data_IF_785474609214
#
_entry.id   IF_785474609214
#
_cell.length_a   1.000
_cell.length_b   1.000
_cell.length_c   1.000
_cell.angle_alpha   90.00
_cell.angle_beta   90.00
_cell.angle_gamma   90.00
#
_symmetry.space_group_name_H-M   'P 1'
#
loop_
_entity.id
_entity.type
_entity.pdbx_description
1 polymer ?
#
# COMPACT_ATOMS: atom_id res chain seq x y z
N UNK A 1 -22.71 -0.44 8.69
CA UNK A 1 -21.56 -1.93 8.50
C UNK A 1 -20.75 -1.71 9.99
N UNK A 2 -20.88 -2.70 10.97
CA UNK A 2 -19.86 -2.51 12.10
C UNK A 2 -18.12 -2.78 11.62
N UNK A 3 -18.11 -2.72 10.59
CA UNK A 3 -16.62 -2.72 10.16
C UNK A 3 -16.41 -1.22 8.95
N UNK A 4 -15.18 -1.28 9.30
CA UNK A 4 -15.20 0.36 7.31
C UNK A 4 -13.32 -0.84 7.26
N UNK A 5 -12.77 0.00 6.25
CA UNK A 5 -11.64 0.17 5.63
C UNK A 5 -11.26 1.72 5.84
N UNK A 6 -10.17 1.42 6.84
CA UNK A 6 -9.63 2.78 7.44
C UNK A 6 -9.23 3.61 6.01
N UNK A 7 -8.88 4.87 6.64
CA UNK A 7 -7.86 5.94 5.60
C UNK A 7 -6.37 5.44 6.13
N UNK A 8 -5.69 5.63 4.73
CA UNK A 8 -4.18 5.40 5.01
C UNK A 8 -3.70 6.30 5.90
N UNK A 9 -3.77 7.25 5.93
CA UNK A 9 -3.37 8.89 7.37
C UNK A 9 -4.44 8.25 8.87
N UNK A 10 -5.04 7.31 8.78
CA UNK A 10 -5.06 7.22 9.98
C UNK A 10 -4.26 5.97 11.16
N UNK A 11 -4.30 6.40 12.17
CA UNK A 11 -3.36 5.87 13.21
C UNK A 11 -2.95 4.25 12.85
N UNK A 12 -1.79 3.33 12.93
CA UNK A 12 -1.49 2.41 12.30
C UNK A 12 -0.16 1.50 13.01
N UNK A 13 -0.41 0.39 13.67
CA UNK A 13 0.16 -0.26 14.53
C UNK A 13 1.95 -0.69 13.86
N UNK A 14 1.44 -1.36 12.77
CA UNK A 14 2.55 -1.70 11.97
C UNK A 14 2.24 -1.83 10.51
N UNK A 15 4.02 -1.51 9.68
CA UNK A 15 3.93 -1.62 8.16
C UNK A 15 4.74 -2.77 7.91
N UNK A 16 4.33 -3.68 7.34
CA UNK A 16 4.99 -4.77 6.27
C UNK A 16 5.41 -4.55 5.11
N UNK A 17 7.16 -5.52 5.32
CA UNK A 17 7.75 -5.66 4.53
C UNK A 17 8.16 -6.90 3.90
N UNK A 18 7.80 -6.85 2.41
CA UNK A 18 8.45 -8.34 1.94
C UNK A 18 9.98 -7.96 1.42
N UNK A 19 11.18 -8.39 2.47
CA UNK A 19 11.80 -8.37 1.79
C UNK A 19 13.12 -8.65 0.86
N UNK A 20 14.00 -8.38 -0.25
CA UNK A 20 14.50 -8.80 -1.33
C UNK A 20 15.63 -10.18 -1.19
N UNK A 21 15.66 -10.43 -1.84
CA UNK A 21 16.00 -11.52 -1.88
C UNK A 21 16.94 -12.16 -2.76
N UNK A 22 17.84 -13.41 -2.99
CA UNK A 22 18.83 -14.10 -4.21
C UNK A 22 17.59 -14.64 -4.95
N UNK A 23 16.76 -14.98 -4.35
CA UNK A 23 15.61 -15.74 -5.21
C UNK A 23 14.45 -15.00 -5.69
N UNK A 24 14.71 -14.09 -5.86
CA UNK A 24 13.47 -12.92 -6.38
C UNK A 24 14.20 -12.14 -7.27
N UNK A 25 13.39 -11.94 -8.85
CA UNK A 25 13.92 -10.96 -9.85
C UNK A 25 14.98 -10.01 -9.64
N UNK A 26 15.19 -9.43 -7.87
CA UNK A 26 16.19 -8.21 -7.59
C UNK A 26 17.57 -8.67 -7.94
N UNK A 27 17.61 -10.48 -8.16
CA UNK A 27 19.27 -11.05 -7.98
C UNK A 27 20.21 -10.43 -8.88
N UNK A 28 19.85 -9.96 -9.78
CA UNK A 28 20.94 -8.93 -10.30
C UNK A 28 21.47 -7.16 -9.84
N UNK A 29 20.52 -6.82 -9.15
CA UNK A 29 20.63 -5.67 -8.47
C UNK A 29 20.37 -5.52 -6.93
N UNK A 30 20.86 -6.64 -6.45
CA UNK A 30 20.22 -7.14 -4.79
C UNK A 30 20.87 -6.08 -3.74
N UNK A 31 21.93 -5.29 -4.45
CA UNK A 31 22.53 -4.18 -3.53
C UNK A 31 22.05 -3.45 -3.00
N UNK A 32 21.53 -2.03 -4.41
CA UNK A 32 21.18 -1.31 -4.91
C UNK A 32 19.76 -1.28 -4.11
N UNK A 33 18.91 -2.48 -4.30
CA UNK A 33 17.33 -2.70 -3.79
C UNK A 33 17.51 -2.64 -2.67
N UNK A 34 18.29 -3.48 -1.64
CA UNK A 34 18.84 -3.74 -0.51
C UNK A 34 18.96 -2.43 0.53
N UNK A 35 20.11 -1.34 -0.05
CA UNK A 35 19.90 -0.60 0.36
C UNK A 35 18.71 0.88 0.02
N UNK A 36 18.00 0.53 -0.70
CA UNK A 36 16.80 1.51 -0.68
C UNK A 36 15.80 0.56 0.46
N UNK A 37 15.91 -0.66 0.93
CA UNK A 37 15.00 -1.29 2.09
C UNK A 37 15.40 -0.81 3.47
N UNK A 38 16.68 -0.73 3.58
CA UNK A 38 17.09 -0.18 4.43
C UNK A 38 16.80 1.24 4.96
N UNK A 39 16.73 2.06 3.96
CA UNK A 39 16.52 3.15 3.95
C UNK A 39 14.96 3.78 4.37
N UNK A 40 13.89 2.40 3.71
CA UNK A 40 12.72 2.80 3.84
C UNK A 40 12.28 2.06 5.57
N UNK A 41 13.41 0.87 5.41
CA UNK A 41 12.99 0.44 7.17
C UNK A 41 13.48 1.24 8.37
N UNK A 42 14.75 1.98 8.07
CA UNK A 42 14.57 3.19 9.22
C UNK A 42 14.11 3.89 9.11
N UNK A 43 13.02 4.76 8.23
CA UNK A 43 11.82 5.85 8.58
C UNK A 43 11.23 5.17 9.16
N UNK A 44 10.00 3.74 8.76
CA UNK A 44 9.39 3.61 9.37
C UNK A 44 9.74 2.74 10.98
N UNK A 45 10.86 2.43 11.20
CA UNK A 45 11.08 1.98 12.35
C UNK A 45 11.34 2.72 13.69
N UNK A 46 11.67 4.22 13.07
CA UNK A 46 11.79 5.61 13.95
C UNK A 46 10.16 5.49 14.41
N UNK A 47 9.57 5.16 13.88
CA UNK A 47 7.86 5.64 14.36
C UNK A 47 6.78 5.08 14.29
N UNK A 48 6.88 3.59 13.95
CA UNK A 48 6.13 2.31 14.35
C UNK A 48 6.90 1.28 14.32
N UNK A 49 6.06 -0.14 14.63
CA UNK A 49 6.52 -1.20 14.22
C UNK A 49 7.15 -1.72 12.87
N UNK A 50 7.46 -2.50 12.28
CA UNK A 50 7.74 -2.76 11.40
C UNK A 50 8.05 -4.51 11.03
N UNK A 51 7.23 -5.07 10.17
CA UNK A 51 7.45 -6.57 10.09
C UNK A 51 7.28 -7.14 9.08
N UNK A 52 8.52 -7.56 9.01
CA UNK A 52 9.81 -7.94 8.20
C UNK A 52 9.30 -9.72 7.29
N UNK A 53 8.96 -9.61 6.30
CA UNK A 53 8.57 -11.27 5.67
C UNK A 53 9.28 -11.57 5.08
N UNK A 54 10.64 -12.38 5.11
CA UNK A 54 11.58 -13.08 4.65
C UNK A 54 12.23 -14.48 4.63
N UNK A 55 12.32 -15.54 3.72
CA UNK A 55 13.07 -16.93 3.79
C UNK A 55 14.51 -16.20 4.94
N UNK A 56 14.81 -15.64 4.55
CA UNK A 56 16.23 -15.15 5.43
C UNK A 56 16.54 -14.64 6.74
N UNK A 57 15.70 -14.27 7.71
CA UNK A 57 15.67 -13.40 8.60
C UNK A 57 16.66 -13.06 9.62
N UNK A 58 17.02 -13.93 10.03
CA UNK A 58 18.69 -13.98 10.54
C UNK A 58 19.68 -13.04 9.71
N UNK A 59 19.95 -13.02 8.29
CA UNK A 59 20.42 -12.29 7.49
C UNK A 59 19.86 -11.24 7.35
N UNK A 60 18.93 -10.85 7.24
CA UNK A 60 18.23 -9.50 7.21
C UNK A 60 18.71 -8.96 8.80
N UNK A 61 18.46 -9.65 10.06
CA UNK A 61 18.33 -8.74 11.02
C UNK A 61 19.73 -8.59 11.43
N UNK A 62 21.05 -9.14 11.26
CA UNK A 62 22.11 -9.36 11.11
C UNK A 62 22.44 -8.00 10.58
N UNK A 63 22.19 -7.15 8.71
CA UNK A 63 22.41 -6.23 8.08
C UNK A 63 21.82 -5.34 8.80
N UNK A 64 20.79 -5.12 9.34
CA UNK A 64 20.03 -3.87 10.01
C UNK A 64 20.52 -3.73 11.19
N UNK A 65 21.31 -4.26 11.98
CA UNK A 65 21.78 -3.90 13.39
C UNK A 65 22.82 -2.88 12.39
N UNK A 66 23.52 -3.24 11.69
CA UNK A 66 24.73 -2.51 10.80
C UNK A 66 24.45 -0.53 10.76
N UNK A 67 23.23 -0.89 10.45
CA UNK A 67 22.33 0.20 9.85
C UNK A 67 21.33 1.59 10.85
N UNK A 68 20.52 0.18 11.53
CA UNK A 68 19.88 1.05 12.50
C UNK A 68 20.05 1.01 14.04
N UNK A 69 19.86 2.01 14.73
CA UNK A 69 20.11 2.58 16.20
C UNK A 69 19.06 1.70 16.88
N UNK A 70 19.35 1.35 18.06
CA UNK A 70 19.10 0.32 18.69
C UNK A 70 17.14 0.61 19.24
N UNK A 71 16.64 1.83 19.20
CA UNK A 71 15.49 2.40 19.64
C UNK A 71 14.19 1.51 18.21
N UNK A 72 15.03 2.06 17.07
CA UNK A 72 14.32 1.62 15.86
C UNK A 72 14.41 -0.24 15.33
N UNK A 73 15.71 -0.64 15.48
CA UNK A 73 15.37 -2.36 15.65
C UNK A 73 14.51 -3.34 17.05
N UNK A 74 14.38 -2.47 17.97
CA UNK A 74 13.30 -2.86 18.90
C UNK A 74 11.63 -2.84 18.69
N UNK A 75 11.49 -2.25 17.34
CA UNK A 75 10.61 -2.47 16.86
C UNK A 75 10.08 -3.24 15.43
N UNK A 76 11.51 -3.72 15.23
CA UNK A 76 11.29 -4.79 13.84
C UNK A 76 11.08 -6.17 14.24
N UNK A 77 10.07 -7.13 14.07
CA UNK A 77 9.80 -8.23 14.09
C UNK A 77 9.97 -9.08 12.16
N UNK A 78 10.54 -10.37 12.65
CA UNK A 78 11.38 -10.95 11.19
C UNK A 78 10.53 -12.20 11.58
N UNK A 79 9.58 -12.60 9.96
CA UNK A 79 9.12 -13.74 10.25
C UNK A 79 9.60 -14.98 8.70
N UNK A 80 10.06 -15.73 9.17
CA UNK A 80 10.59 -16.80 8.50
C UNK A 80 9.52 -17.79 7.62
N UNK A 81 9.41 -16.82 6.02
CA UNK A 81 8.24 -16.95 5.39
C UNK A 81 8.69 -16.86 3.68
N UNK A 82 8.71 -18.33 3.26
CA UNK A 82 9.09 -18.02 1.63
C UNK A 82 8.32 -16.97 0.77
N UNK A 83 9.09 -16.25 -0.12
CA UNK A 83 8.19 -15.31 -0.80
C UNK A 83 8.92 -15.75 -2.55
N UNK A 84 7.64 -14.94 -2.92
CA UNK A 84 8.19 -15.09 -4.76
C UNK A 84 9.17 -13.47 -4.94
N UNK A 85 8.55 -12.34 -4.43
CA UNK A 85 8.64 -11.12 -4.48
C UNK A 85 8.70 -10.32 -3.49
N UNK A 86 8.57 -9.05 -3.74
CA UNK A 86 8.62 -7.99 -2.34
C UNK A 86 7.33 -6.63 -2.69
N UNK A 87 6.63 -7.04 -3.28
CA UNK A 87 5.45 -6.14 -3.46
C UNK A 87 4.28 -6.20 -2.27
N UNK A 88 4.68 -5.74 -1.20
CA UNK A 88 3.98 -6.19 -0.03
C UNK A 88 2.27 -5.51 -0.33
N UNK A 89 2.43 -4.49 -0.78
CA UNK A 89 1.13 -3.73 -1.36
C UNK A 89 0.15 -4.52 -1.64
N UNK A 90 0.52 -5.39 -2.51
CA UNK A 90 -0.19 -6.42 -3.31
C UNK A 90 -0.48 -7.44 -3.08
N UNK A 91 0.16 -8.22 -1.98
CA UNK A 91 -0.40 -9.81 -1.63
C UNK A 91 -0.62 -9.48 0.25
N UNK A 92 -0.46 -8.36 0.60
CA UNK A 92 -0.60 -8.56 2.09
C UNK A 92 -2.18 -8.19 2.55
N UNK A 93 -2.60 -8.60 3.64
CA UNK A 93 -3.65 -8.37 4.33
C UNK A 93 -4.65 -6.92 4.06
N UNK A 94 -5.74 -6.73 3.93
CA UNK A 94 -6.62 -5.81 3.53
C UNK A 94 -7.16 -5.48 5.12
N UNK A 95 -6.87 -4.64 6.14
CA UNK A 95 -7.42 -4.83 6.91
C UNK A 95 -8.72 -3.75 7.67
N UNK A 96 -9.69 -4.47 8.26
CA UNK A 96 -10.92 -3.37 8.37
C UNK A 96 -10.55 -3.29 9.93
N UNK A 97 -11.43 -2.60 10.50
CA UNK A 97 -11.54 -1.71 11.73
C UNK A 97 -13.00 -1.69 11.96
N UNK A 98 -13.57 -2.03 12.94
CA UNK A 98 -14.45 -1.89 14.06
C UNK A 98 -14.66 -0.23 14.12
N UNK A 99 -16.21 -0.44 13.61
CA UNK A 99 -16.55 1.21 13.95
C UNK A 99 -17.07 1.76 15.10
N UNK A 100 -17.58 0.59 15.76
CA UNK A 100 -17.70 0.76 17.41
C UNK A 100 -15.98 1.20 18.19
N UNK A 101 -15.88 1.79 18.79
CA UNK A 101 -14.53 1.73 19.83
C UNK A 101 -14.45 1.80 21.19
N UNK A 102 -16.16 1.78 21.41
CA UNK A 102 -16.78 1.46 23.02
C UNK A 102 -16.18 0.45 23.55
N UNK A 103 -16.13 -0.88 22.96
CA UNK A 103 -15.38 -1.85 23.05
C UNK A 103 -14.68 -2.47 22.47
N UNK A 104 -13.76 -3.11 23.40
CA UNK A 104 -12.37 -3.68 22.42
C UNK A 104 -13.24 -5.34 21.41
N UNK A 105 -12.70 -4.98 19.94
CA UNK A 105 -12.78 -5.73 19.07
C UNK A 105 -11.77 -6.55 18.58
N UNK A 106 -12.00 -7.33 17.76
CA UNK A 106 -10.82 -7.89 16.82
C UNK A 106 -11.04 -7.01 15.31
N UNK A 107 -10.16 -6.62 14.45
CA UNK A 107 -10.02 -6.24 12.96
C UNK A 107 -10.13 -7.58 12.68
N UNK A 108 -10.71 -6.83 11.35
CA UNK A 108 -10.54 -8.08 10.40
C UNK A 108 -9.67 -7.93 9.26
N UNK A 109 -9.07 -9.27 8.96
CA UNK A 109 -7.86 -9.37 8.06
C UNK A 109 -8.32 -9.85 7.28
N UNK A 110 -8.44 -9.13 5.68
CA UNK A 110 -9.13 -9.85 4.55
C UNK A 110 -7.82 -10.78 3.72
N UNK A 111 -7.82 -11.39 3.70
CA UNK A 111 -7.26 -12.40 2.46
C UNK A 111 -7.40 -12.63 1.44
N UNK A 112 -7.14 -11.77 0.45
CA UNK A 112 -7.76 -11.54 -0.95
C UNK A 112 -6.39 -12.89 -2.05
N UNK A 113 -6.88 -12.93 -2.97
CA UNK A 113 -5.86 -13.71 -4.21
C UNK A 113 -5.02 -13.02 -4.81
N UNK A 114 -4.11 -13.02 -4.49
CA UNK A 114 -3.10 -12.17 -5.23
C UNK A 114 -2.53 -13.60 -6.33
N UNK A 115 -2.43 -12.95 -7.57
CA UNK A 115 -2.25 -14.02 -8.92
C UNK A 115 -1.31 -13.08 -9.74
N UNK A 116 -0.20 -12.18 -9.24
CA UNK A 116 0.54 -11.53 -9.79
C UNK A 116 -0.16 -10.41 -11.16
N UNK A 117 -0.77 -10.06 -10.45
CA UNK A 117 -1.30 -9.29 -11.71
C UNK A 117 -1.90 -9.59 -12.83
N UNK A 118 -2.31 -10.73 -12.82
CA UNK A 118 -3.09 -11.30 -13.58
C UNK A 118 -2.65 -12.93 -14.40
N UNK A 119 -1.54 -13.18 -13.37
CA UNK A 119 -1.07 -14.29 -13.50
C UNK A 119 0.24 -14.17 -14.15
N UNK A 120 0.78 -12.88 -14.87
CA UNK A 120 2.01 -12.23 -15.05
C UNK A 120 3.11 -12.75 -14.26
N UNK A 121 3.60 -13.32 -13.31
CA UNK A 121 4.44 -14.01 -12.71
C UNK A 121 4.06 -14.81 -11.76
N UNK A 122 5.22 -15.92 -11.14
CA UNK A 122 4.58 -17.01 -9.91
C UNK A 122 4.15 -15.84 -8.91
N UNK A 123 3.43 -16.61 -7.74
CA UNK A 123 3.13 -15.97 -6.59
C UNK A 123 2.37 -16.70 -5.49
N UNK A 124 2.58 -18.64 -6.02
CA UNK A 124 1.94 -19.50 -4.69
C UNK A 124 2.81 -19.01 -3.36
N UNK A 125 3.83 -18.76 -3.18
CA UNK A 125 4.68 -18.21 -2.07
C UNK A 125 4.16 -17.04 -1.09
N UNK A 126 3.65 -16.05 -2.30
CA UNK A 126 3.72 -14.91 -1.94
C UNK A 126 1.80 -14.55 -1.85
N UNK A 127 1.27 -15.57 -2.05
CA UNK A 127 -0.10 -15.73 -1.93
C UNK A 127 -0.76 -16.50 -0.49
N UNK A 128 0.62 -17.29 -0.30
CA UNK A 128 0.57 -17.80 1.03
C UNK A 128 0.84 -17.45 2.07
N UNK A 129 1.68 -15.93 1.81
CA UNK A 129 2.25 -15.42 3.36
C UNK A 129 1.45 -14.91 3.99
N UNK A 130 0.42 -14.75 3.97
CA UNK A 130 -1.13 -14.02 4.55
C UNK A 130 -1.13 -15.06 5.64
N UNK A 131 -1.61 -16.42 5.52
CA UNK A 131 -2.32 -17.49 6.22
C UNK A 131 -0.96 -17.99 6.84
N UNK A 132 0.17 -17.95 6.75
CA UNK A 132 1.56 -18.23 7.27
C UNK A 132 1.77 -16.95 8.57
N UNK A 133 1.62 -16.01 7.96
CA UNK A 133 1.71 -14.79 9.02
C UNK A 133 0.96 -15.06 10.08
N UNK A 134 -0.45 -15.42 9.65
CA UNK A 134 -1.52 -14.94 10.61
C UNK A 134 -1.23 -16.76 11.62
N UNK A 135 -0.64 -17.43 11.40
CA UNK A 135 -0.61 -18.73 12.22
C UNK A 135 0.64 -17.98 13.38
N UNK A 136 1.63 -17.15 12.77
CA UNK A 136 2.87 -17.19 13.85
C UNK A 136 3.01 -16.06 14.74
N UNK A 137 2.34 -14.96 14.34
CA UNK A 137 2.42 -13.58 14.44
C UNK A 137 1.23 -13.64 16.05
N UNK A 138 1.99 -12.77 16.96
CA UNK A 138 1.17 -12.90 18.52
C UNK A 138 0.23 -12.58 18.67
N UNK A 139 0.09 -11.34 17.97
CA UNK A 139 -1.34 -10.28 17.66
C UNK A 139 -2.25 -10.65 16.74
N UNK A 140 -1.87 -10.72 15.06
CA UNK A 140 -2.77 -11.20 14.07
C UNK A 140 -3.52 -12.33 14.73
N UNK A 141 -3.27 -13.24 15.11
CA UNK A 141 -3.65 -14.62 15.93
C UNK A 141 -5.10 -14.04 16.47
N UNK A 142 -5.44 -12.93 17.09
CA UNK A 142 -6.31 -12.34 18.05
C UNK A 142 -7.51 -11.56 17.34
N UNK A 143 -7.16 -11.67 15.81
CA UNK A 143 -8.06 -10.76 14.54
C UNK A 143 -8.51 -11.74 13.99
N UNK A 144 -9.23 -11.50 13.71
CA UNK A 144 -10.70 -12.86 13.09
C UNK A 144 -10.05 -12.72 11.68
N UNK A 145 -9.10 -13.61 10.91
CA UNK A 145 -9.09 -14.43 9.28
C UNK A 145 -10.32 -14.24 8.73
N UNK A 146 -10.57 -13.45 7.86
CA UNK A 146 -11.64 -13.50 6.41
C UNK A 146 -10.73 -14.36 5.11
N UNK A 147 -11.37 -15.52 4.70
CA UNK A 147 -10.94 -15.74 3.59
C UNK A 147 -11.99 -15.21 2.33
N UNK A 148 -11.04 -14.16 1.65
CA UNK A 148 -11.31 -13.94 0.43
C UNK A 148 -10.92 -14.38 -1.12
N UNK A 149 -10.19 -15.61 -0.65
CA UNK A 149 -9.56 -16.24 -1.60
C UNK A 149 -9.96 -16.80 -3.24
N UNK A 150 -10.90 -16.77 -2.71
CA UNK A 150 -12.26 -16.80 -4.14
C UNK A 150 -12.21 -14.92 -4.99
N UNK A 151 -11.69 -14.05 -4.71
CA UNK A 151 -11.98 -13.46 -5.58
C UNK A 151 -10.25 -12.75 -5.73
N UNK A 152 -9.67 -12.28 -6.78
CA UNK A 152 -8.41 -11.35 -6.68
C UNK A 152 -8.13 -9.92 -6.63
N UNK A 153 -7.66 -9.20 -5.92
CA UNK A 153 -7.95 -8.33 -5.02
C UNK A 153 -5.92 -7.80 -4.89
N UNK A 154 -5.83 -6.33 -5.31
CA UNK A 154 -4.39 -6.11 -4.53
C UNK A 154 -4.59 -4.52 -3.92
N UNK A 155 -3.77 -4.70 -2.97
CA UNK A 155 -4.06 -3.84 -2.19
C UNK A 155 -3.72 -2.10 -3.00
N UNK A 156 -2.93 -1.93 -3.92
CA UNK A 156 -2.42 -1.58 -4.68
C UNK A 156 -3.25 -0.47 -5.60
N UNK A 157 -4.60 -1.55 -6.11
CA UNK A 157 -5.87 -1.35 -6.96
C UNK A 157 -6.44 -0.53 -6.11
N UNK A 158 -6.44 -0.33 -5.49
CA UNK A 158 -7.86 0.24 -4.03
C UNK A 158 -7.02 1.74 -3.74
N UNK A 159 -8.14 2.31 -3.02
CA UNK A 159 -7.87 3.90 -1.93
C UNK A 159 -8.94 4.28 -1.44
N UNK A 160 -8.74 4.19 0.09
CA UNK A 160 -10.09 4.26 1.16
C UNK A 160 -9.68 6.14 1.83
N UNK A 161 -11.06 6.53 1.70
CA UNK A 161 -11.06 7.66 2.77
C UNK A 161 -11.42 7.64 3.97
N UNK A 162 -11.81 6.06 4.86
CA UNK A 162 -12.23 5.87 5.66
C UNK A 162 -13.72 5.83 6.30
N UNK A 163 -14.54 6.95 5.68
CA UNK A 163 -15.21 6.43 5.64
C UNK A 163 -16.32 6.25 4.43
N UNK A 164 -15.91 4.92 3.75
CA UNK A 164 -17.03 4.04 3.06
C UNK A 164 -16.73 4.59 1.64
N UNK A 165 -16.09 5.13 1.26
CA UNK A 165 -15.50 5.49 -0.15
C UNK A 165 -14.21 4.88 -0.65
N UNK A 166 -14.19 4.16 -1.76
CA UNK A 166 -13.40 3.74 -2.45
C UNK A 166 -13.40 4.19 -3.80
N UNK A 167 -11.72 4.78 -4.12
CA UNK A 167 -11.14 5.16 -5.31
C UNK A 167 -10.22 3.84 -5.85
N UNK A 168 -10.65 3.58 -7.23
CA UNK A 168 -9.91 2.56 -7.94
C UNK A 168 -9.85 2.80 -9.77
N UNK A 169 -9.60 1.68 -10.04
CA UNK A 169 -9.89 2.20 -11.42
C UNK A 169 -10.25 0.44 -12.09
N UNK A 170 -10.93 1.73 -13.53
CA UNK A 170 -11.65 0.40 -14.04
C UNK A 170 -10.65 -0.80 -14.93
N UNK A 171 -9.27 -0.12 -15.80
CA UNK A 171 -8.86 -0.96 -15.88
C UNK A 171 -7.83 -1.82 -15.28
N UNK A 172 -7.66 -1.84 -13.94
CA UNK A 172 -7.23 -2.87 -13.29
C UNK A 172 -8.27 -3.90 -12.78
N UNK A 173 -9.31 -3.54 -12.01
CA UNK A 173 -10.66 -4.68 -11.02
C UNK A 173 -11.59 -4.75 -12.14
N UNK A 174 -11.63 -4.15 -13.35
CA UNK A 174 -12.36 -4.79 -14.27
C UNK A 174 -11.91 -6.04 -15.58
N UNK A 175 -10.47 -5.92 -15.06
CA UNK A 175 -9.70 -6.53 -16.44
C UNK A 175 -10.16 -8.06 -16.26
N UNK A 176 -9.93 -8.61 -17.42
CA UNK A 176 -10.59 -10.03 -17.33
C UNK A 176 -9.41 -11.38 -17.31
N UNK A 177 -8.34 -10.65 -16.66
CA UNK A 177 -7.28 -11.19 -16.61
C UNK A 177 -6.88 -11.32 -14.61
N UNK A 178 -7.64 -10.24 -14.04
CA UNK A 178 -8.64 -10.37 -12.94
C UNK A 178 -9.91 -11.61 -12.47
N UNK A 179 -9.55 -12.92 -12.20
CA UNK A 179 -10.97 -14.05 -11.89
C UNK A 179 -11.82 -13.71 -10.78
N UNK A 180 -12.83 -12.73 -10.96
CA UNK A 180 -14.21 -13.00 -9.87
C UNK A 180 -15.09 -14.21 -10.43
N UNK A 181 -15.56 -14.46 -9.22
CA UNK A 181 -16.79 -15.58 -9.44
C UNK A 181 -17.80 -14.88 -9.77
N UNK A 182 -17.70 -13.41 -10.04
CA UNK A 182 -19.53 -12.70 -10.45
C UNK A 182 -18.75 -11.85 -11.44
N UNK A 183 -19.37 -11.62 -12.39
CA UNK A 183 -19.50 -9.97 -13.37
C UNK A 183 -20.07 -8.62 -12.63
N UNK A 184 -20.73 -8.61 -11.33
CA UNK A 184 -20.59 -7.67 -10.42
C UNK A 184 -19.69 -7.27 -9.74
N UNK A 185 -18.42 -6.90 -10.17
CA UNK A 185 -17.27 -6.51 -9.21
C UNK A 185 -17.72 -5.51 -8.52
N UNK A 186 -18.49 -4.38 -8.85
CA UNK A 186 -18.41 -3.36 -7.70
C UNK A 186 -19.38 -3.67 -6.94
N UNK A 187 -20.39 -4.44 -6.63
CA UNK A 187 -21.17 -5.14 -5.71
C UNK A 187 -20.10 -5.68 -4.52
N UNK A 188 -19.74 -6.57 -5.39
CA UNK A 188 -18.28 -7.14 -4.19
C UNK A 188 -17.43 -6.83 -4.15
N UNK A 189 -16.98 -5.48 -4.49
CA UNK A 189 -16.04 -4.57 -3.68
C UNK A 189 -16.66 -4.05 -2.35
N UNK A 190 -17.82 -3.61 -2.34
CA UNK A 190 -18.78 -2.79 -1.58
C UNK A 190 -18.55 -3.64 -0.29
N UNK A 191 -19.22 -4.72 -0.74
CA UNK A 191 -19.80 -6.12 0.11
C UNK A 191 -18.20 -6.55 1.24
N UNK A 192 -17.22 -7.07 0.75
CA UNK A 192 -16.09 -7.36 1.10
C UNK A 192 -15.08 -5.84 1.17
N UNK A 193 -15.11 -5.22 1.27
CA UNK A 193 -14.33 -4.23 1.33
C UNK A 193 -15.29 -3.00 3.03
N UNK A 194 -16.58 -3.58 2.92
CA UNK A 194 -17.65 -2.83 3.22
C UNK A 194 -17.45 -1.31 3.22
N UNK A 195 -17.28 -0.98 1.94
CA UNK A 195 -17.73 0.31 1.24
C UNK A 195 -19.36 0.81 0.80
N UNK A 196 -19.61 1.95 0.82
CA UNK A 196 -20.64 2.90 0.86
C UNK A 196 -20.24 2.53 -0.75
N UNK A 197 -19.87 3.58 -1.66
CA UNK A 197 -19.69 3.65 -3.01
C UNK A 197 -18.29 3.41 -3.38
N UNK A 198 -17.98 3.18 -4.50
CA UNK A 198 -16.71 3.53 -5.66
C UNK A 198 -16.47 4.51 -6.30
N UNK A 199 -15.31 4.94 -6.35
CA UNK A 199 -15.25 5.83 -7.70
C UNK A 199 -14.25 5.42 -8.54
N UNK A 200 -14.86 5.35 -9.75
CA UNK A 200 -14.07 4.54 -10.91
C UNK A 200 -13.43 5.59 -11.42
N UNK A 201 -12.04 5.39 -11.72
CA UNK A 201 -10.93 6.11 -12.56
C UNK A 201 -10.84 5.24 -14.01
N UNK A 202 -11.37 5.81 -15.04
CA UNK A 202 -11.82 4.90 -16.58
C UNK A 202 -10.31 5.20 -17.33
N UNK A 203 -9.69 6.37 -17.46
CA UNK A 203 -8.18 6.70 -17.42
C UNK A 203 -7.04 7.27 -17.19
N UNK A 204 -6.43 6.59 -17.27
CA UNK A 204 -4.84 6.51 -16.59
C UNK A 204 -4.11 5.47 -17.09
N UNK A 205 -3.25 5.30 -16.86
CA UNK A 205 -2.17 4.54 -16.77
C UNK A 205 -0.63 4.84 -17.06
N UNK A 206 0.27 4.30 -16.62
CA UNK A 206 1.71 4.11 -17.15
C UNK A 206 2.21 3.42 -17.81
N UNK A 207 3.11 3.68 -18.90
CA UNK A 207 3.57 3.38 -19.93
C UNK A 207 4.35 1.42 -19.11
N UNK A 208 3.32 0.40 -19.82
CA UNK A 208 4.71 -0.81 -19.79
C UNK A 208 4.10 -1.12 -18.06
N UNK A 209 3.19 -1.05 -17.44
CA UNK A 209 2.36 -0.92 -16.44
C UNK A 209 2.24 -2.49 -16.24
N UNK A 210 2.75 -3.44 -15.09
CA UNK A 210 2.81 -4.63 -15.10
C UNK A 210 1.33 -5.10 -14.13
N UNK A 211 0.75 -3.34 -13.04
CA UNK A 211 -0.23 -3.76 -12.49
C UNK A 211 -1.64 -3.66 -13.27
N UNK A 212 -1.41 -2.89 -14.86
CA UNK A 212 -2.96 -2.89 -15.26
C UNK A 212 -3.72 -1.24 -14.75
N UNK A 213 -2.72 -0.30 -14.63
CA UNK A 213 -3.10 0.97 -13.67
C UNK A 213 -3.62 1.02 -12.30
N UNK A 214 -2.92 0.43 -11.37
CA UNK A 214 -2.91 0.66 -10.40
C UNK A 214 -3.27 1.91 -9.80
N UNK A 215 -4.34 2.14 -9.10
CA UNK A 215 -4.93 3.42 -8.31
C UNK A 215 -3.80 4.43 -7.50
N UNK A 216 -2.97 3.81 -6.41
CA UNK A 216 -1.79 3.99 -6.22
C UNK A 216 -0.71 4.61 -6.59
N UNK A 217 -0.51 4.40 -7.88
CA UNK A 217 0.47 5.05 -8.88
C UNK A 217 -0.16 6.24 -9.46
N UNK A 218 -1.20 6.15 -9.58
CA UNK A 218 -2.10 7.50 -10.40
C UNK A 218 -2.93 8.70 -9.25
N UNK A 219 -3.81 8.38 -8.37
CA UNK A 219 -3.91 9.37 -7.28
C UNK A 219 -4.59 8.75 -6.17
N UNK A 220 -4.18 9.28 -5.09
CA UNK A 220 -4.20 9.20 -3.85
C UNK A 220 -5.56 10.12 -2.86
N UNK A 221 -6.48 9.31 -2.18
CA UNK A 221 -7.15 9.71 -1.34
C UNK A 221 -6.21 10.40 -0.24
N UNK A 222 -6.93 11.36 0.43
CA UNK A 222 -6.08 12.09 1.49
C UNK A 222 -6.84 13.05 2.39
N UNK A 223 -6.33 13.16 3.51
CA UNK A 223 -7.17 14.01 4.41
C UNK A 223 -8.19 15.45 3.33
N UNK A 224 -9.29 15.86 4.83
CA UNK A 224 -9.97 17.34 3.77
C UNK A 224 -10.19 16.88 2.60
N UNK A 225 -10.99 16.02 2.06
CA UNK A 225 -11.95 15.76 0.81
C UNK A 225 -10.64 16.13 -0.25
N UNK A 226 -9.46 15.71 0.20
CA UNK A 226 -8.56 15.92 -0.88
C UNK A 226 -7.93 14.85 -1.66
N UNK A 227 -7.53 14.92 -3.42
CA UNK A 227 -6.81 13.85 -4.04
C UNK A 227 -5.76 14.50 -4.19
N UNK A 228 -4.49 13.80 -4.57
CA UNK A 228 -3.42 14.27 -4.83
C UNK A 228 -3.17 12.87 -6.07
N UNK A 229 -2.51 13.60 -7.15
CA UNK A 229 -2.39 12.46 -8.25
C UNK A 229 -1.55 13.14 -9.42
N UNK A 230 -1.18 11.85 -10.45
CA UNK A 230 0.07 11.94 -10.82
C UNK A 230 -0.42 13.02 -12.26
N UNK A 231 0.58 13.82 -12.32
CA UNK A 231 0.87 14.82 -14.30
C UNK A 231 0.36 13.86 -15.02
N UNK A 232 0.25 14.61 -15.94
CA UNK A 232 0.53 13.66 -17.63
C UNK A 232 -0.61 13.14 -18.49
N UNK A 233 -1.69 13.06 -17.32
CA UNK A 233 -3.28 12.27 -17.61
C UNK A 233 -4.50 13.45 -17.90
N UNK A 234 -4.11 14.09 -18.80
CA UNK A 234 -5.70 15.00 -18.83
C UNK A 234 -7.05 14.83 -18.42
N UNK A 235 -7.55 13.30 -19.38
CA UNK A 235 -8.62 12.12 -19.35
C UNK A 235 -8.61 12.13 -18.12
N UNK A 236 -8.00 11.46 -17.19
CA UNK A 236 -7.85 11.08 -15.86
C UNK A 236 -8.11 12.31 -14.66
N UNK A 237 -7.44 13.63 -15.16
CA UNK A 237 -7.63 15.16 -14.46
C UNK A 237 -9.15 15.07 -15.01
N UNK A 238 -9.64 15.43 -16.06
CA UNK A 238 -11.35 15.78 -16.02
C UNK A 238 -11.88 14.63 -15.21
N UNK A 239 -11.59 13.49 -14.96
CA UNK A 239 -12.35 12.30 -14.35
C UNK A 239 -12.38 13.09 -12.48
N UNK A 240 -11.35 13.11 -12.49
CA UNK A 240 -11.27 13.20 -10.91
C UNK A 240 -11.76 15.07 -10.74
N UNK A 241 -12.15 15.79 -11.57
CA UNK A 241 -12.82 17.18 -11.40
C UNK A 241 -14.20 17.00 -11.49
N UNK A 242 -14.07 15.65 -11.86
CA UNK A 242 -16.06 15.49 -11.89
C UNK A 242 -16.50 14.49 -10.89
N UNK A 243 -15.46 14.49 -10.01
CA UNK A 243 -15.89 13.35 -8.99
C UNK A 243 -16.22 14.35 -7.62
N UNK A 244 -17.12 13.91 -6.53
CA UNK A 244 -17.97 14.66 -5.59
C UNK A 244 -18.02 13.95 -4.77
N UNK A 245 -17.55 14.43 -3.49
CA UNK A 245 -17.33 13.76 -1.68
C UNK A 245 -19.06 13.14 -1.80
N UNK A 246 -18.88 12.09 -0.80
CA UNK A 246 -20.44 12.06 -0.13
C UNK A 246 -21.34 13.31 0.22
N UNK A 247 -21.18 14.16 0.38
CA UNK A 247 -21.71 15.73 0.50
C UNK A 247 -21.98 16.17 -0.81
N UNK A 248 -21.36 15.90 -2.09
CA UNK A 248 -21.57 16.60 -2.98
C UNK A 248 -20.75 17.72 -3.59
N UNK A 249 -19.70 17.83 -2.97
CA UNK A 249 -18.76 18.91 -2.80
C UNK A 249 -17.82 18.50 -3.93
N UNK A 250 -17.05 19.08 -4.86
CA UNK A 250 -16.00 18.75 -5.51
C UNK A 250 -14.79 18.05 -4.53
N UNK A 251 -13.97 17.53 -4.84
CA UNK A 251 -12.44 16.95 -3.89
C UNK A 251 -11.45 18.34 -4.35
N UNK A 252 -10.76 18.59 -3.71
CA UNK A 252 -9.70 20.06 -3.77
C UNK A 252 -8.63 18.52 -4.28
N UNK A 253 -7.95 18.90 -5.54
CA UNK A 253 -7.16 18.52 -6.13
C UNK A 253 -5.35 19.11 -6.26
N UNK A 254 -4.72 18.05 -6.02
CA UNK A 254 -3.42 19.14 -5.78
C UNK A 254 -2.70 17.51 -7.06
N UNK A 255 -1.71 18.12 -8.02
CA UNK A 255 -0.85 17.93 -8.33
C UNK A 255 0.60 17.35 -8.25
N UNK A 256 1.16 16.09 -8.66
CA UNK A 256 2.52 15.53 -8.41
C UNK A 256 2.94 15.38 -9.59
N UNK A 257 4.63 15.42 -9.81
CA UNK A 257 5.56 14.95 -11.04
C UNK A 257 4.54 13.49 -11.34
N UNK A 258 4.69 12.86 -12.81
CA UNK A 258 4.98 11.36 -12.85
C UNK A 258 5.36 10.45 -11.88
N UNK A 259 4.95 9.68 -11.74
CA UNK A 259 5.41 8.67 -10.29
C UNK A 259 5.04 8.82 -8.97
N UNK A 260 5.45 10.14 -8.50
CA UNK A 260 5.42 11.08 -7.23
C UNK A 260 4.00 10.55 -6.45
N UNK A 261 3.13 10.03 -7.01
CA UNK A 261 1.63 9.64 -6.24
C UNK A 261 2.15 8.12 -5.72
N UNK A 262 2.84 7.76 -5.83
CA UNK A 262 3.27 6.48 -4.83
C UNK A 262 3.78 6.72 -3.54
N UNK A 263 3.64 7.71 -2.22
CA UNK A 263 3.84 7.55 -1.29
C UNK A 263 3.45 7.27 -0.69
N UNK A 264 3.77 6.95 0.52
CA UNK A 264 3.77 6.31 2.13
C UNK A 264 3.54 6.56 3.03
N UNK A 265 1.97 6.83 3.63
CA UNK A 265 2.23 7.45 4.74
C UNK A 265 1.69 6.98 5.87
N UNK A 266 2.88 7.41 6.95
CA UNK A 266 3.00 6.46 8.21
C UNK A 266 2.66 7.18 9.75
N UNK A 267 2.94 6.74 10.93
CA UNK A 267 2.81 7.70 11.78
C UNK A 267 3.42 8.72 11.85
N UNK A 268 2.83 10.15 11.81
CA UNK A 268 3.41 10.93 11.90
C UNK A 268 4.81 11.75 10.71
N UNK A 269 5.23 10.87 9.80
CA UNK A 269 5.54 11.18 8.77
C UNK A 269 4.78 10.89 7.10
N UNK A 270 5.50 11.12 6.02
CA UNK A 270 4.93 10.75 4.98
C UNK A 270 6.30 10.38 3.78
N UNK A 271 6.61 9.39 3.36
CA UNK A 271 8.05 9.27 2.81
C UNK A 271 7.32 9.47 1.45
N UNK A 272 7.90 10.13 0.61
CA UNK A 272 7.93 10.37 -0.94
C UNK A 272 9.09 9.79 -1.93
N UNK A 273 8.95 9.03 -2.29
CA UNK A 273 9.23 8.45 -3.52
C UNK A 273 10.36 9.40 -4.55
N UNK A 274 11.34 9.79 -4.33
CA UNK A 274 12.69 10.52 -4.92
C UNK A 274 13.53 9.96 -6.22
N UNK A 275 13.13 10.46 -6.96
CA UNK A 275 14.08 9.95 -8.34
C UNK A 275 15.11 10.40 -9.09
N UNK A 276 15.91 11.08 -8.10
CA UNK A 276 16.85 12.24 -8.42
C UNK A 276 17.10 12.87 -9.84
N UNK A 277 15.55 13.38 -9.56
CA UNK A 277 15.01 14.77 -10.98
C UNK A 277 14.27 15.90 -9.84
N UNK A 278 16.15 16.72 -9.38
CA UNK A 278 15.58 17.61 -8.57
C UNK A 278 14.72 18.41 -8.62
N UNK A 279 14.02 19.10 -9.81
CA UNK A 279 13.15 20.29 -9.72
C UNK A 279 11.53 19.43 -9.51
N UNK A 280 11.50 17.93 -9.77
CA UNK A 280 10.19 17.35 -9.73
C UNK A 280 10.22 16.72 -8.30
N UNK A 281 11.81 16.39 -7.98
CA UNK A 281 11.95 15.99 -6.46
C UNK A 281 10.95 16.84 -5.01
N UNK A 282 11.83 18.41 -5.63
CA UNK A 282 11.42 19.33 -5.02
C UNK A 282 9.75 19.55 -5.07
N UNK A 283 9.08 19.66 -6.34
CA UNK A 283 7.63 20.09 -6.73
C UNK A 283 7.01 18.60 -5.67
N UNK A 284 7.31 17.75 -5.71
CA UNK A 284 6.68 16.54 -5.42
C UNK A 284 6.62 16.52 -3.45
N UNK A 285 7.77 17.16 -2.94
CA UNK A 285 8.23 17.09 -1.74
C UNK A 285 6.98 18.20 -1.09
N UNK A 286 7.16 19.60 -1.81
CA UNK A 286 6.26 20.36 -1.95
C UNK A 286 4.47 20.43 -1.57
N UNK A 287 4.09 19.75 -2.58
CA UNK A 287 3.33 19.54 -2.98
C UNK A 287 2.25 18.74 -1.80
N UNK A 288 3.12 17.73 -1.70
CA UNK A 288 2.12 16.82 -0.04
C UNK A 288 2.63 17.27 0.88
N UNK A 289 3.70 18.21 1.16
CA UNK A 289 3.66 19.09 2.42
C UNK A 289 2.38 20.11 2.72
N UNK A 290 1.86 20.67 1.80
CA UNK A 290 0.64 21.09 1.94
C UNK A 290 -0.58 20.35 2.26
N UNK A 291 -0.51 19.11 1.68
CA UNK A 291 -1.44 18.38 2.21
C UNK A 291 -1.28 17.75 3.71
N UNK A 292 -0.29 17.50 4.20
CA UNK A 292 -0.21 16.74 5.25
C UNK A 292 0.70 17.70 6.56
N UNK A 293 0.16 18.99 6.49
CA UNK A 293 1.15 19.98 7.47
C UNK A 293 1.30 19.84 8.50
N UNK A 294 0.83 18.48 9.52
CA UNK A 294 0.93 17.90 10.83
C UNK A 294 2.17 16.88 10.32
N UNK A 295 2.66 16.16 9.08
CA UNK A 295 3.80 15.18 9.42
C UNK A 295 4.77 15.53 8.64
N UNK A 296 5.91 14.90 8.84
CA UNK A 296 7.42 14.94 8.34
C UNK A 296 7.08 14.52 6.84
N UNK A 297 7.55 15.51 6.03
CA UNK A 297 7.64 14.94 4.38
C UNK A 297 9.19 14.54 4.42
N UNK A 298 9.31 12.80 3.86
CA UNK A 298 10.92 12.62 4.02
C UNK A 298 11.27 11.72 2.46
N UNK A 299 11.61 12.40 1.57
CA UNK A 299 12.33 11.24 0.51
C UNK A 299 12.73 10.14 0.80
N UNK A 300 12.32 9.45 -0.01
CA UNK A 300 13.32 7.82 -0.25
C UNK A 300 14.03 7.91 -1.96
N UNK A 301 15.22 7.50 -2.30
CA UNK A 301 15.78 7.32 -3.33
C UNK A 301 15.06 5.85 -3.94
N UNK A 302 14.00 5.95 -4.49
CA UNK A 302 13.34 4.82 -5.01
C UNK A 302 13.62 4.57 -6.94
N UNK A 303 14.89 5.20 -7.18
CA UNK A 303 15.56 5.13 -8.56
C UNK A 303 15.48 3.52 -8.60
N UNK A 304 15.84 2.90 -8.09
CA UNK A 304 15.79 1.31 -7.57
C UNK A 304 14.53 0.24 -8.24
N UNK A 305 13.74 0.64 -7.62
CA UNK A 305 12.13 0.16 -7.82
C UNK A 305 11.46 0.49 -9.25
N UNK A 306 11.67 1.85 -9.84
CA UNK A 306 11.66 1.52 -10.73
C UNK A 306 12.21 0.78 -12.41
N UNK A 307 13.00 0.47 -12.13
CA UNK A 307 13.59 -0.94 -12.86
C UNK A 307 12.54 -2.46 -13.20
N UNK A 308 11.87 -2.03 -11.86
CA UNK A 308 10.69 -3.15 -11.72
C UNK A 308 9.63 -2.53 -12.13
N UNK A 309 9.13 -1.73 -12.68
CA UNK A 309 8.14 -0.44 -13.07
C UNK A 309 7.13 -0.01 -11.40
N UNK A 310 7.30 -0.62 -10.20
CA UNK A 310 7.09 -0.36 -8.90
C UNK A 310 7.89 0.82 -8.53
N UNK A 311 7.03 1.42 -6.89
CA UNK A 311 7.27 2.32 -6.12
C UNK A 311 7.61 2.18 -4.76
N UNK A 312 7.85 3.09 -4.00
CA UNK A 312 7.99 3.31 -2.34
C UNK A 312 6.60 2.53 -2.05
N UNK A 313 5.46 2.69 -2.05
CA UNK A 313 4.02 2.09 -1.65
C UNK A 313 3.70 1.04 -2.09
N UNK A 314 4.10 0.71 -3.13
CA UNK A 314 3.88 -0.78 -3.72
C UNK A 314 4.84 -1.84 -2.76
N UNK A 315 6.00 -1.51 -2.43
CA UNK A 315 6.48 -2.56 -1.40
C UNK A 315 6.36 -2.78 -0.16
N UNK A 316 4.95 -1.67 0.84
CA UNK A 316 4.62 -1.62 1.87
C UNK A 316 3.07 -2.09 1.81
N UNK A 317 2.91 -2.95 2.94
CA UNK A 317 1.19 -2.34 3.34
C UNK A 317 0.67 -2.75 4.78
N UNK A 318 0.03 -1.45 5.06
CA UNK A 318 -0.10 -0.70 6.67
C UNK A 318 -1.24 -1.78 7.99
N UNK A 319 -1.08 -1.71 8.64
CA UNK A 319 -2.00 -2.53 9.37
C UNK A 319 -2.14 -1.63 10.48
N UNK A 320 -3.63 -1.02 10.37
CA UNK A 320 -4.50 -0.08 11.13
C UNK A 320 -4.41 -0.61 12.56
N UNK A 321 -4.53 0.61 13.26
CA UNK A 321 -4.79 0.57 14.65
C UNK A 321 -5.92 1.56 15.29
N UNK A 322 -6.23 1.60 15.76
CA UNK A 322 -7.54 2.71 16.83
C UNK A 322 -6.95 3.47 17.43
N UNK A 323 -5.25 3.20 17.92
CA UNK A 323 -4.76 3.73 19.01
C UNK A 323 -3.20 4.07 18.18
N UNK A 324 -2.45 5.08 17.98
CA UNK A 324 -1.08 5.28 17.61
C UNK A 324 -0.29 5.25 19.00
N UNK A 325 0.54 3.72 18.76
CA UNK A 325 1.48 3.24 19.68
C UNK A 325 2.77 4.10 19.97
#
# INVERSE_FOLDING_TARGET
MPYRLPAEWEPQEAIQLTWPHNGTDWKPVIQEVTECYINIAREISKREKLWIVTPEPQKVERLLRNHLDQHSLARITYYRIPTNDTWARDHAFITLLPTDTTTPQPRHLLDFRFNAWGGKFEATLDNDINRQLHAVHPTLSNDTYEDHLDFELEGGSIESDGQGTILTTAQCNLNPNRRHATDDVETELKRRLHAQRILWLHHGGLEQDDTDAHIDTLARLCPNDTIIYSEGFPSMHTELQAMRTPQGRPYHLVSVPKYYANFLIINRAVLVPTYAVPDDDQRALQAISTVFPDREIIGIDCRILLTQKGSLHCCTMQYPSEVIL
#
